data_IF_052925370153
#
_entry.id   IF_052925370153
#
_cell.length_a   1.000
_cell.length_b   1.000
_cell.length_c   1.000
_cell.angle_alpha   90.00
_cell.angle_beta   90.00
_cell.angle_gamma   90.00
#
_symmetry.space_group_name_H-M   'P 1'
#
loop_
_entity.id
_entity.type
_entity.pdbx_description
1 polymer ?
#
# COMPACT_ATOMS: atom_id res chain seq x y z
N UNK A 1 -16.49 3.87 -23.93
CA UNK A 1 -15.59 3.36 -22.66
C UNK A 1 -16.54 2.89 -21.46
N UNK A 2 -15.78 1.28 -21.14
CA UNK A 2 -17.39 1.03 -19.64
C UNK A 2 -16.10 1.19 -18.46
N UNK A 3 -16.74 1.67 -17.71
CA UNK A 3 -16.57 1.75 -16.63
C UNK A 3 -15.93 0.92 -15.78
N UNK A 4 -14.56 0.77 -15.96
CA UNK A 4 -13.11 0.10 -14.77
C UNK A 4 -13.78 0.29 -13.22
N UNK A 5 -14.30 -0.77 -12.66
CA UNK A 5 -14.30 -0.36 -11.31
C UNK A 5 -13.28 -0.04 -10.57
N UNK A 6 -13.37 0.80 -9.43
CA UNK A 6 -12.68 1.30 -8.43
C UNK A 6 -11.91 0.05 -8.30
N UNK A 7 -10.07 0.16 -8.02
CA UNK A 7 -9.42 -0.59 -7.42
C UNK A 7 -9.42 -1.95 -7.43
N UNK A 8 -10.17 -2.66 -7.71
CA UNK A 8 -10.75 -3.68 -7.74
C UNK A 8 -10.87 -4.61 -9.74
N UNK A 9 -9.23 -4.73 -9.71
CA UNK A 9 -9.02 -5.70 -10.22
C UNK A 9 -7.22 -5.80 -10.42
N UNK A 10 -6.61 -5.78 -9.63
CA UNK A 10 -5.11 -5.87 -10.11
C UNK A 10 -4.68 -7.00 -10.91
N UNK A 11 -5.42 -8.10 -10.90
CA UNK A 11 -5.86 -9.37 -11.55
C UNK A 11 -6.25 -9.56 -12.48
N UNK A 12 -7.29 -8.92 -12.86
CA UNK A 12 -7.84 -9.11 -13.64
C UNK A 12 -7.03 -8.43 -15.00
N UNK A 13 -5.99 -7.64 -14.73
CA UNK A 13 -5.87 -6.58 -15.92
C UNK A 13 -4.16 -7.51 -16.70
N UNK A 14 -4.25 -8.66 -15.95
CA UNK A 14 -3.58 -9.42 -17.10
C UNK A 14 -2.92 -9.16 -18.42
N UNK A 15 -4.02 -9.25 -19.31
CA UNK A 15 -4.24 -8.80 -20.94
C UNK A 15 -3.71 -7.17 -21.61
N UNK A 16 -3.78 -5.98 -20.28
CA UNK A 16 -2.76 -5.30 -20.82
C UNK A 16 -1.47 -4.69 -21.13
N UNK A 17 -1.19 -4.11 -21.88
CA UNK A 17 0.42 -3.57 -22.21
C UNK A 17 1.05 -3.01 -20.98
N UNK A 18 2.18 -3.35 -20.64
CA UNK A 18 2.67 -2.44 -19.66
C UNK A 18 2.56 -1.18 -19.56
N UNK A 19 2.45 -0.47 -21.06
CA UNK A 19 2.23 1.01 -20.69
C UNK A 19 0.29 1.68 -20.32
N UNK A 20 -0.25 0.66 -21.02
CA UNK A 20 -1.69 0.64 -19.92
C UNK A 20 -1.61 0.79 -18.48
N UNK A 21 -1.32 -0.34 -18.30
CA UNK A 21 -1.06 -0.46 -16.83
C UNK A 21 -0.49 0.96 -16.24
N UNK A 22 0.84 1.07 -16.99
CA UNK A 22 1.84 2.28 -15.87
C UNK A 22 1.05 3.42 -16.32
N UNK A 23 -0.16 3.69 -16.71
CA UNK A 23 -0.96 5.22 -17.10
C UNK A 23 -1.89 4.81 -15.81
N UNK A 24 -2.84 3.54 -16.12
CA UNK A 24 -3.89 2.72 -14.90
C UNK A 24 -3.36 3.63 -13.65
N UNK A 25 -2.27 3.11 -13.25
CA UNK A 25 -2.02 2.91 -11.81
C UNK A 25 -0.65 4.30 -12.03
N UNK A 26 -1.37 5.77 -12.60
CA UNK A 26 -0.51 6.55 -12.11
C UNK A 26 -0.20 7.41 -10.69
N UNK A 27 -1.54 7.46 -10.23
CA UNK A 27 -1.56 7.37 -8.90
C UNK A 27 -0.52 6.78 -7.69
N UNK A 28 -0.43 5.28 -8.08
CA UNK A 28 -0.20 4.64 -7.33
C UNK A 28 1.63 4.92 -7.85
N UNK A 29 2.22 5.12 -8.52
CA UNK A 29 3.20 5.52 -8.95
C UNK A 29 3.77 6.72 -8.60
N UNK A 30 2.75 7.85 -8.80
CA UNK A 30 3.47 9.17 -7.89
C UNK A 30 3.47 9.06 -6.56
N UNK A 31 2.60 8.03 -5.81
CA UNK A 31 2.81 8.34 -4.60
C UNK A 31 4.16 6.97 -4.00
N UNK A 32 4.59 6.07 -5.16
CA UNK A 32 5.65 5.64 -4.32
C UNK A 32 6.81 6.25 -4.99
N UNK A 33 6.62 7.38 -5.80
CA UNK A 33 7.85 8.03 -6.29
C UNK A 33 8.21 9.44 -5.50
N UNK A 34 7.01 9.45 -4.87
CA UNK A 34 7.36 10.17 -3.40
C UNK A 34 7.96 9.94 -2.37
N UNK A 35 7.64 8.64 -1.93
CA UNK A 35 8.25 7.96 -0.78
C UNK A 35 9.76 7.42 -1.62
N UNK A 36 10.18 7.11 -2.80
CA UNK A 36 11.43 7.07 -3.20
C UNK A 36 12.22 8.03 -3.41
N UNK A 37 11.71 9.63 -4.36
CA UNK A 37 12.46 10.53 -4.30
C UNK A 37 12.10 12.05 -3.08
N UNK A 38 10.96 11.90 -2.92
CA UNK A 38 10.64 13.48 -1.98
C UNK A 38 10.97 13.10 -0.53
N UNK A 39 10.89 11.63 0.06
CA UNK A 39 10.97 11.45 1.27
C UNK A 39 12.35 10.72 1.80
N UNK A 40 12.45 9.91 0.34
CA UNK A 40 13.97 9.27 0.98
C UNK A 40 14.22 7.95 1.87
N UNK A 41 11.84 7.19 1.40
CA UNK A 41 12.58 6.08 1.47
C UNK A 41 13.57 4.70 0.16
N UNK A 42 14.21 3.62 0.93
CA UNK A 42 15.05 3.02 0.48
C UNK A 42 13.59 2.58 -1.11
N UNK A 43 14.33 1.48 -1.43
CA UNK A 43 13.14 0.91 -3.32
C UNK A 43 12.44 0.03 -2.32
N UNK A 44 13.11 -0.94 -1.34
CA UNK A 44 12.48 -2.14 -1.24
C UNK A 44 11.39 -1.96 0.20
N UNK A 45 11.80 -1.14 0.54
CA UNK A 45 11.08 -0.11 1.85
C UNK A 45 9.85 0.15 1.12
N UNK A 46 9.74 0.86 0.39
CA UNK A 46 8.84 1.86 -0.67
C UNK A 46 7.70 0.55 -1.36
N UNK A 47 8.30 -0.66 -1.67
CA UNK A 47 7.27 -1.36 -2.50
C UNK A 47 6.31 -2.42 -1.21
N UNK A 48 7.28 -2.48 0.27
CA UNK A 48 6.17 -3.64 1.11
C UNK A 48 5.74 -1.86 1.93
N UNK A 49 5.69 -0.85 2.07
CA UNK A 49 5.06 0.24 2.38
C UNK A 49 4.03 0.30 1.06
N UNK A 50 4.02 0.43 0.15
CA UNK A 50 3.03 0.29 -1.26
C UNK A 50 2.23 -1.12 -1.09
N UNK A 51 2.60 -2.14 -0.85
CA UNK A 51 1.83 -3.42 -1.18
C UNK A 51 0.81 -3.33 -0.17
N UNK A 52 1.25 -2.80 1.08
CA UNK A 52 0.47 -3.20 2.25
C UNK A 52 -0.83 -1.93 2.12
N UNK A 53 -0.68 -1.06 1.69
CA UNK A 53 -1.44 0.12 1.66
C UNK A 53 -2.74 -0.29 0.31
N UNK A 54 -1.76 -1.05 -0.84
CA UNK A 54 -2.80 -1.47 -1.62
C UNK A 54 -3.73 -3.15 -1.37
N UNK A 55 -3.08 -3.14 -0.35
CA UNK A 55 -3.31 -4.84 0.26
C UNK A 55 -4.85 -4.58 0.82
N UNK A 56 -4.68 -3.53 1.66
CA UNK A 56 -5.92 -2.36 2.66
C UNK A 56 -7.12 -2.35 1.52
N UNK A 57 -6.69 -1.94 0.68
CA UNK A 57 -7.79 -1.37 -0.42
C UNK A 57 -8.56 -2.97 -0.68
N UNK A 58 -7.84 -3.92 -1.32
CA UNK A 58 -8.27 -5.00 -1.32
C UNK A 58 -9.24 -5.94 -0.38
N UNK A 59 -8.96 -5.33 1.14
CA UNK A 59 -10.22 -5.91 2.26
C UNK A 59 -10.78 -4.66 2.96
N UNK A 60 -10.70 -4.05 1.51
CA UNK A 60 -12.60 -2.90 2.00
C UNK A 60 -11.80 -1.62 2.48
N UNK A 61 -10.92 -1.88 2.28
CA UNK A 61 -10.50 0.66 2.86
C UNK A 61 -10.56 1.32 1.08
N UNK A 62 -11.31 1.51 0.73
CA UNK A 62 -11.15 1.55 -0.41
C UNK A 62 -10.56 3.26 -0.40
N UNK A 63 -9.38 3.38 -1.63
CA UNK A 63 -9.11 4.97 -1.81
C UNK A 63 -8.22 4.96 -0.88
N UNK A 64 -7.32 4.60 -0.08
CA UNK A 64 -6.18 4.39 0.58
C UNK A 64 -5.19 5.21 -0.04
N UNK A 65 -4.65 4.86 -1.64
CA UNK A 65 -3.61 5.79 -2.36
C UNK A 65 -4.25 6.86 -2.63
N UNK A 66 -5.05 6.89 -2.72
CA UNK A 66 -5.60 8.72 -3.68
C UNK A 66 -5.42 9.06 -1.82
N UNK A 67 -6.00 8.99 -0.46
CA UNK A 67 -6.14 9.77 0.29
C UNK A 67 -4.81 10.19 1.12
N UNK A 68 -3.39 8.72 0.64
CA UNK A 68 -2.21 9.51 0.88
C UNK A 68 -1.63 9.93 0.01
N UNK A 69 -1.91 10.48 -0.96
CA UNK A 69 -1.18 11.40 -2.04
C UNK A 69 -1.88 12.44 -1.85
N UNK A 70 -3.13 12.99 -0.93
CA UNK A 70 -3.69 14.22 -0.82
C UNK A 70 -3.04 15.04 0.23
N UNK A 71 -2.34 14.32 0.65
CA UNK A 71 -1.88 14.83 2.25
C UNK A 71 -0.11 15.05 2.02
N UNK A 72 0.40 15.67 2.34
CA UNK A 72 1.65 16.14 2.99
C UNK A 72 3.18 15.27 2.90
N UNK A 73 4.28 16.06 2.78
CA UNK A 73 5.40 14.66 2.75
C UNK A 73 5.67 14.29 3.82
N UNK A 74 5.50 15.59 4.87
CA UNK A 74 5.55 15.34 6.07
C UNK A 74 4.13 14.04 6.85
N UNK A 75 3.47 14.16 6.34
CA UNK A 75 1.76 13.47 6.86
C UNK A 75 2.25 12.00 6.05
N UNK A 76 2.69 11.77 4.43
CA UNK A 76 2.78 10.85 4.44
C UNK A 76 4.52 9.80 5.08
N UNK A 77 5.00 10.63 5.31
CA UNK A 77 6.30 9.87 5.98
C UNK A 77 5.82 9.59 7.51
N UNK A 78 4.90 10.02 8.17
CA UNK A 78 4.29 9.66 9.20
C UNK A 78 3.90 8.35 9.02
N UNK A 79 2.70 8.40 8.17
CA UNK A 79 2.07 7.23 7.85
C UNK A 79 2.57 6.44 7.30
N UNK A 80 4.00 6.71 6.63
CA UNK A 80 4.74 5.04 5.85
C UNK A 80 5.65 4.32 7.24
N UNK A 81 6.03 5.23 7.86
CA UNK A 81 6.51 4.91 9.46
C UNK A 81 5.73 4.08 10.15
N UNK A 82 4.63 4.68 10.22
CA UNK A 82 3.31 3.53 10.90
C UNK A 82 3.36 2.28 10.20
N UNK A 83 3.15 2.35 9.21
CA UNK A 83 2.99 1.11 7.83
C UNK A 83 4.47 0.51 8.23
N UNK A 84 5.27 0.57 8.44
CA UNK A 84 6.31 -0.55 8.50
C UNK A 84 6.76 -0.72 9.78
N UNK A 85 6.40 -0.05 11.11
CA UNK A 85 6.29 -0.66 12.41
C UNK A 85 5.13 -1.69 12.21
N UNK A 86 3.92 -1.49 11.72
CA UNK A 86 2.87 -2.59 11.66
C UNK A 86 3.17 -3.59 10.47
N UNK A 87 4.29 -3.57 9.56
CA UNK A 87 4.73 -4.90 8.89
C UNK A 87 5.69 -5.71 9.36
N UNK A 88 6.79 -4.56 10.48
CA UNK A 88 7.73 -5.40 11.43
C UNK A 88 7.28 -6.13 12.60
N UNK A 89 6.26 -5.51 13.24
CA UNK A 89 5.10 -6.20 13.66
C UNK A 89 4.95 -7.45 13.47
N UNK A 90 4.15 -8.16 12.26
CA UNK A 90 3.93 -9.04 11.76
C UNK A 90 5.13 -10.05 10.92
N UNK A 91 5.96 -9.71 11.05
CA UNK A 91 7.07 -10.51 10.86
C UNK A 91 7.63 -11.05 11.59
N UNK A 92 7.68 -9.71 12.83
CA UNK A 92 7.90 -10.86 14.69
C UNK A 92 7.09 -12.24 15.01
N UNK A 93 5.76 -12.50 14.15
CA UNK A 93 4.98 -13.05 14.24
C UNK A 93 4.26 -13.23 15.51
N UNK A 94 4.53 -12.03 16.57
CA UNK A 94 3.44 -11.56 17.49
C UNK A 94 1.86 -11.75 17.89
N UNK A 95 1.58 -12.28 18.67
CA UNK A 95 0.44 -12.87 18.66
C UNK A 95 -0.80 -11.74 18.55
N UNK A 96 -1.75 -11.20 17.21
CA UNK A 96 -2.47 -10.27 17.16
C UNK A 96 -3.16 -10.04 18.23
N UNK A 97 -3.78 -11.76 19.21
CA UNK A 97 -4.32 -10.96 20.36
C UNK A 97 -4.11 -10.66 21.60
N UNK A 98 -2.62 -10.51 21.70
CA UNK A 98 -1.86 -9.67 23.07
C UNK A 98 -2.46 -8.03 22.75
N UNK A 99 -2.50 -7.43 21.11
CA UNK A 99 -2.53 -6.05 21.06
C UNK A 99 -4.12 -5.64 20.56
N UNK A 100 -5.01 -6.36 21.25
CA UNK A 100 -6.42 -6.30 21.25
C UNK A 100 -7.18 -5.23 21.18
N UNK A 101 -6.71 -4.33 22.33
CA UNK A 101 -7.13 -3.24 23.15
C UNK A 101 -6.95 -1.86 22.71
N UNK A 102 -5.46 -1.85 21.57
CA UNK A 102 -4.66 -0.79 21.17
C UNK A 102 -5.37 -0.55 19.85
N UNK A 103 -5.28 0.91 19.42
CA UNK A 103 -5.62 1.58 17.98
C UNK A 103 -4.24 1.11 17.08
N UNK A 104 -3.67 0.68 16.87
CA UNK A 104 -2.28 0.26 16.51
C UNK A 104 -2.35 1.12 14.84
N UNK A 105 -2.78 1.90 14.48
CA UNK A 105 -3.13 2.50 13.21
C UNK A 105 -3.29 3.72 13.47
N UNK A 106 -2.88 4.77 14.40
CA UNK A 106 -3.67 5.58 14.80
C UNK A 106 -3.68 6.76 13.91
N UNK A 107 -2.68 6.98 12.69
CA UNK A 107 -2.58 7.92 11.64
C UNK A 107 -3.66 7.25 11.05
N UNK A 108 -3.25 6.46 10.23
CA UNK A 108 -3.69 5.73 9.26
C UNK A 108 -5.63 5.55 9.12
N UNK A 109 -6.03 5.16 10.47
CA UNK A 109 -7.35 5.08 10.97
C UNK A 109 -7.69 6.31 11.15
N UNK A 110 -7.01 7.42 11.12
CA UNK A 110 -7.37 9.19 11.55
C UNK A 110 -7.73 9.51 9.87
N UNK A 111 -6.96 8.93 9.01
CA UNK A 111 -6.82 8.86 7.83
C UNK A 111 -7.87 8.69 6.88
N UNK A 112 -8.23 6.88 7.16
CA UNK A 112 -9.38 6.25 6.50
C UNK A 112 -10.63 6.86 7.15
N UNK A 113 -10.78 7.45 8.55
CA UNK A 113 -11.97 8.12 9.13
C UNK A 113 -12.51 6.65 9.62
N UNK A 114 -11.88 6.01 9.94
CA UNK A 114 -12.19 4.42 10.31
C UNK A 114 -11.15 3.93 11.34
N UNK A 115 -11.64 3.10 12.31
CA UNK A 115 -10.78 1.93 13.05
C UNK A 115 -9.95 1.32 11.98
N UNK A 116 -8.72 1.09 11.99
CA UNK A 116 -8.43 -0.17 11.42
C UNK A 116 -7.56 -0.87 12.76
N UNK A 117 -8.36 -2.54 12.90
CA UNK A 117 -7.93 -3.41 14.01
C UNK A 117 -7.44 -4.47 13.28
N UNK A 118 -6.25 -4.73 14.45
CA UNK A 118 -5.90 -6.12 13.84
C UNK A 118 -6.46 -7.30 13.92
N UNK A 119 -8.14 -7.27 14.00
CA UNK A 119 -9.02 -8.30 13.83
C UNK A 119 -9.31 -8.30 12.65
N UNK A 120 -9.05 -7.51 11.56
CA UNK A 120 -9.11 -7.09 10.53
C UNK A 120 -7.80 -8.08 9.35
N UNK A 121 -6.78 -8.57 9.86
CA UNK A 121 -5.89 -9.15 9.54
C UNK A 121 -5.56 -10.68 10.14
N UNK A 122 -5.88 -11.67 8.96
CA UNK A 122 -6.00 -13.08 9.19
C UNK A 122 -4.60 -13.66 9.22
N UNK A 123 -4.03 -15.21 9.44
CA UNK A 123 -3.25 -15.72 8.30
C UNK A 123 -3.11 -15.28 7.12
N UNK A 124 -4.18 -15.01 6.04
CA UNK A 124 -4.10 -15.05 4.71
C UNK A 124 -3.59 -13.53 4.57
N UNK A 125 -3.06 -12.52 5.69
CA UNK A 125 -2.61 -11.18 5.25
C UNK A 125 -1.38 -11.45 4.91
N UNK A 126 -0.01 -12.12 5.40
CA UNK A 126 1.29 -12.70 4.84
C UNK A 126 0.92 -12.74 3.22
N UNK A 127 0.28 -13.75 2.81
CA UNK A 127 -0.03 -13.95 1.39
C UNK A 127 -0.51 -13.10 0.32
N UNK A 128 -1.43 -12.19 1.27
CA UNK A 128 -1.86 -11.41 0.34
C UNK A 128 -0.92 -10.11 0.00
N UNK A 129 -0.32 -9.85 1.30
CA UNK A 129 1.23 -8.66 0.88
C UNK A 129 2.12 -9.33 0.08
N UNK A 130 2.77 -10.86 0.35
CA UNK A 130 3.31 -11.37 -0.83
C UNK A 130 2.79 -11.25 -2.09
N UNK A 131 1.86 -11.77 -2.38
CA UNK A 131 0.26 -11.31 -3.99
C UNK A 131 0.72 -10.36 -4.46
N UNK A 132 0.37 -9.25 -3.64
CA UNK A 132 0.37 -7.98 -4.10
C UNK A 132 2.22 -7.55 -4.51
N UNK A 133 3.32 -8.25 -3.38
CA UNK A 133 3.94 -7.53 -3.56
C UNK A 133 4.81 -8.55 -5.35
N UNK A 134 4.46 -9.51 -5.50
CA UNK A 134 4.93 -10.50 -6.38
C UNK A 134 4.44 -9.61 -7.65
N UNK A 135 2.77 -9.92 -7.94
CA UNK A 135 2.13 -9.41 -8.83
C UNK A 135 2.32 -7.87 -9.26
N UNK A 136 2.45 -7.51 -8.67
CA UNK A 136 1.97 -5.81 -8.74
C UNK A 136 3.26 -4.35 -8.91
N UNK A 137 4.40 -4.82 -8.06
CA UNK A 137 5.72 -4.26 -7.45
C UNK A 137 6.70 -4.02 -8.46
N UNK A 138 7.05 -5.24 -9.38
CA UNK A 138 7.77 -5.87 -10.09
C UNK A 138 7.33 -4.88 -11.57
N UNK A 139 5.94 -4.63 -12.01
CA UNK A 139 5.81 -4.35 -13.34
C UNK A 139 4.95 -2.70 -13.42
N UNK A 140 4.78 -2.42 -11.80
CA UNK A 140 4.40 -1.38 -11.87
C UNK A 140 5.21 0.04 -11.33
N UNK A 141 6.28 -0.63 -10.35
CA UNK A 141 7.26 0.09 -9.67
C UNK A 141 8.38 0.24 -10.18
N UNK A 142 9.13 -1.04 -10.79
CA UNK A 142 10.35 -0.93 -11.56
C UNK A 142 10.89 -0.37 -12.50
N UNK A 143 10.43 1.12 -12.42
CA UNK A 143 11.05 1.98 -13.41
C UNK A 143 12.01 2.39 -13.02
N UNK A 144 13.08 2.03 -13.49
CA UNK A 144 14.58 2.36 -13.53
C UNK A 144 14.63 3.93 -13.91
N UNK A 145 13.49 4.28 -14.51
CA UNK A 145 13.17 5.87 -15.00
C UNK A 145 13.14 7.13 -13.74
N UNK A 146 12.74 6.39 -12.18
CA UNK A 146 13.30 7.41 -11.21
C UNK A 146 14.28 8.30 -11.24
N UNK A 147 15.48 8.25 -11.73
CA UNK A 147 16.59 8.41 -11.37
C UNK A 147 17.07 9.58 -12.92
N UNK A 148 15.93 9.93 -13.64
CA UNK A 148 16.35 10.89 -14.62
C UNK A 148 16.12 12.35 -14.74
#
# INVERSE_FOLDING_TARGET
MENLPPHRSFLAMTNLSDNDLRVFHHIDRELYGRLVIDIGFEKPESKEIMAFWLWLETVGHPNVIDRITAVSNNAVRMIAEEAQACLAYFRSGMDPNVLRDSNHFPITAGLLDRSISFRDFTESMSSGILEVLNEVSEKIFDDSCFFR
#
